data_IF_076798944379
#
_entry.id   IF_076798944379
#
_cell.length_a   1.000
_cell.length_b   1.000
_cell.length_c   1.000
_cell.angle_alpha   90.00
_cell.angle_beta   90.00
_cell.angle_gamma   90.00
#
_symmetry.space_group_name_H-M   'P 1'
#
loop_
_entity.id
_entity.type
_entity.pdbx_description
1 polymer ?
#
# COMPACT_ATOMS: atom_id res chain seq x y z
N UNK A 1 -20.89 -2.50 0.50
CA UNK A 1 -20.14 -1.39 1.30
C UNK A 1 -20.95 -0.77 1.59
N UNK A 2 -21.58 -1.04 3.17
CA UNK A 2 -22.20 -0.09 3.98
C UNK A 2 -20.60 0.78 4.58
N UNK A 3 -21.13 2.35 4.28
CA UNK A 3 -20.02 3.19 4.56
C UNK A 3 -19.81 3.35 6.24
N UNK A 4 -18.35 3.18 6.65
CA UNK A 4 -17.97 2.94 7.74
C UNK A 4 -18.11 4.22 8.65
N UNK A 5 -19.22 5.35 7.85
CA UNK A 5 -19.65 6.53 8.03
C UNK A 5 -20.75 7.02 9.10
N UNK A 6 -21.45 5.85 9.12
CA UNK A 6 -22.72 5.95 9.62
C UNK A 6 -22.90 5.11 11.01
N UNK A 7 -22.91 5.97 12.59
CA UNK A 7 -22.60 5.62 13.81
C UNK A 7 -22.04 6.05 14.56
N UNK A 8 -22.27 6.19 16.04
CA UNK A 8 -21.63 7.29 17.06
C UNK A 8 -20.01 6.66 16.96
N UNK A 9 -19.08 7.84 17.60
CA UNK A 9 -18.06 7.44 17.57
C UNK A 9 -17.38 6.27 18.46
N UNK A 10 -18.09 5.95 19.70
CA UNK A 10 -18.10 4.96 20.60
C UNK A 10 -17.95 3.46 20.42
N UNK A 11 -19.09 3.51 19.23
CA UNK A 11 -19.04 2.02 18.52
C UNK A 11 -18.10 1.48 17.32
N UNK A 12 -17.29 2.74 17.11
CA UNK A 12 -16.47 2.41 16.32
C UNK A 12 -15.21 1.89 16.56
N UNK A 13 -14.33 0.87 15.94
CA UNK A 13 -12.72 0.60 15.96
C UNK A 13 -11.92 0.87 15.66
N UNK A 14 -12.17 2.34 14.38
CA UNK A 14 -11.46 2.49 13.32
C UNK A 14 -12.51 4.56 13.14
N UNK A 15 -11.03 5.30 13.41
CA UNK A 15 -11.50 6.82 13.02
C UNK A 15 -10.65 7.59 11.70
N UNK A 16 -9.93 6.49 10.82
CA UNK A 16 -9.16 7.12 10.19
C UNK A 16 -9.15 8.13 9.63
N UNK A 17 -10.47 8.21 9.10
CA UNK A 17 -10.98 9.63 8.58
C UNK A 17 -12.26 10.40 9.26
N UNK A 18 -11.90 10.51 10.22
CA UNK A 18 -12.74 11.27 11.65
C UNK A 18 -14.23 10.69 11.68
N UNK A 19 -15.54 11.11 12.44
CA UNK A 19 -16.53 10.59 12.81
C UNK A 19 -17.46 11.78 12.26
N UNK A 20 -18.84 11.22 12.12
CA UNK A 20 -20.23 12.25 11.71
C UNK A 20 -19.97 13.19 11.03
N UNK A 21 -19.85 14.51 11.62
CA UNK A 21 -20.02 15.76 10.92
C UNK A 21 -18.81 16.30 10.50
N UNK A 22 -17.36 15.49 11.08
CA UNK A 22 -16.14 15.96 10.65
C UNK A 22 -15.42 14.21 9.98
N UNK A 23 -16.08 13.83 9.19
CA UNK A 23 -15.97 12.66 8.14
C UNK A 23 -15.22 13.95 7.28
N UNK A 24 -13.95 13.07 6.59
CA UNK A 24 -13.35 13.28 5.80
C UNK A 24 -14.06 13.19 4.34
N UNK A 25 -14.75 14.83 3.67
CA UNK A 25 -15.16 14.29 2.38
C UNK A 25 -14.97 13.20 1.25
N UNK A 26 -13.48 13.24 1.73
CA UNK A 26 -12.97 12.87 0.22
C UNK A 26 -12.71 10.83 0.72
N UNK A 27 -13.78 10.68 1.92
CA UNK A 27 -13.61 8.76 2.25
C UNK A 27 -13.69 8.33 1.17
N UNK A 28 -14.34 8.56 0.34
CA UNK A 28 -15.09 7.01 -0.73
C UNK A 28 -14.22 7.35 -1.65
N UNK A 29 -13.55 8.38 -2.19
CA UNK A 29 -12.47 9.03 -3.23
C UNK A 29 -11.19 7.76 -2.94
N UNK A 30 -10.74 8.64 -1.66
CA UNK A 30 -9.77 7.88 -1.01
C UNK A 30 -9.58 6.13 -0.79
N UNK A 31 -10.97 5.93 -0.67
CA UNK A 31 -11.34 4.02 -0.58
C UNK A 31 -11.04 3.61 -1.93
N UNK A 32 -11.74 4.58 -2.88
CA UNK A 32 -11.27 3.78 -4.21
C UNK A 32 -10.05 3.74 -5.02
N UNK A 33 -9.49 4.67 -4.17
CA UNK A 33 -8.17 5.01 -4.88
C UNK A 33 -7.41 4.04 -4.57
N UNK A 34 -7.63 3.69 -2.97
CA UNK A 34 -6.55 2.34 -2.08
C UNK A 34 -6.70 1.40 -2.81
N UNK A 35 -7.89 0.90 -3.14
CA UNK A 35 -8.73 -0.23 -3.52
C UNK A 35 -7.96 -0.66 -5.26
N UNK A 36 -8.29 0.23 -5.46
CA UNK A 36 -7.76 -0.07 -7.34
C UNK A 36 -6.10 0.34 -6.96
N UNK A 37 -5.62 0.96 -6.09
CA UNK A 37 -4.19 0.25 -6.31
C UNK A 37 -3.60 -0.96 -5.74
N UNK A 38 -4.14 -1.04 -4.82
CA UNK A 38 -3.82 -2.60 -3.90
C UNK A 38 -4.31 -3.66 -5.13
N UNK A 39 -5.28 -3.86 -5.83
CA UNK A 39 -5.98 -5.19 -6.47
C UNK A 39 -4.38 -4.75 -7.82
N UNK A 40 -4.17 -3.74 -8.10
CA UNK A 40 -3.66 -3.39 -9.27
C UNK A 40 -2.25 -3.57 -9.43
N UNK A 41 -1.58 -3.25 -8.01
CA UNK A 41 -0.27 -4.09 -7.44
C UNK A 41 -0.35 -5.76 -7.35
N UNK A 42 -1.26 -6.32 -6.91
CA UNK A 42 -1.09 -7.74 -6.04
C UNK A 42 -1.62 -8.52 -7.58
N UNK A 43 -2.57 -7.99 -8.73
CA UNK A 43 -2.68 -8.51 -10.09
C UNK A 43 -1.42 -8.69 -11.03
N UNK A 44 -0.68 -7.78 -10.75
CA UNK A 44 0.79 -7.23 -11.61
C UNK A 44 1.91 -7.71 -11.10
N UNK A 45 1.96 -7.63 -9.45
CA UNK A 45 3.35 -7.82 -9.00
C UNK A 45 3.31 -8.85 -7.62
N UNK A 46 3.60 -9.77 -7.59
CA UNK A 46 4.26 -10.99 -6.10
C UNK A 46 4.92 -10.12 -5.16
N UNK A 47 4.41 -9.44 -4.30
CA UNK A 47 5.13 -8.85 -2.86
C UNK A 47 5.71 -10.24 -2.06
N UNK A 48 6.58 -9.64 -2.07
CA UNK A 48 7.61 -10.58 -0.90
C UNK A 48 8.60 -9.79 -0.08
N UNK A 49 8.75 -10.33 0.93
CA UNK A 49 9.67 -9.56 1.71
C UNK A 49 10.95 -9.41 1.25
N UNK A 50 11.59 -8.55 2.05
CA UNK A 50 13.46 -8.44 1.70
C UNK A 50 13.77 -9.25 2.28
N UNK A 51 14.94 -9.89 2.29
CA UNK A 51 15.97 -10.79 2.95
C UNK A 51 17.29 -10.11 3.63
N UNK A 52 17.14 -10.39 4.78
CA UNK A 52 17.99 -9.66 5.70
C UNK A 52 19.30 -10.77 5.12
N UNK A 53 20.56 -9.82 5.86
CA UNK A 53 22.30 -10.76 5.35
C UNK A 53 21.78 -11.85 6.13
N UNK A 54 20.61 -12.58 6.85
CA UNK A 54 20.87 -14.12 7.52
C UNK A 54 19.90 -14.89 6.59
N UNK A 55 19.24 -14.21 5.56
CA UNK A 55 18.57 -14.95 4.29
C UNK A 55 17.57 -15.41 5.05
N UNK A 56 17.12 -14.36 6.37
CA UNK A 56 15.40 -14.70 6.78
C UNK A 56 14.88 -13.39 6.46
N UNK A 57 13.24 -13.62 6.18
CA UNK A 57 12.50 -12.54 5.86
C UNK A 57 12.89 -11.17 6.65
N UNK A 58 12.78 -10.39 6.23
CA UNK A 58 12.99 -9.16 7.05
C UNK A 58 11.64 -8.68 7.58
N UNK A 59 11.66 -8.52 8.79
CA UNK A 59 10.07 -7.82 9.85
C UNK A 59 9.98 -6.41 9.61
N UNK A 60 9.37 -5.66 9.62
CA UNK A 60 9.36 -3.86 9.42
C UNK A 60 9.21 -3.80 11.13
N UNK A 61 9.92 -3.00 11.28
CA UNK A 61 9.88 -2.36 12.83
C UNK A 61 9.17 -1.08 12.83
N UNK A 62 8.17 -1.49 13.53
CA UNK A 62 6.39 -0.97 13.54
C UNK A 62 6.64 -0.13 14.28
N UNK A 63 8.08 0.13 15.27
CA UNK A 63 7.65 1.10 16.27
C UNK A 63 9.25 2.50 16.23
N UNK A 64 9.94 2.15 15.66
CA UNK A 64 11.54 2.95 15.26
C UNK A 64 11.10 3.18 14.00
N UNK A 65 10.69 3.10 13.31
CA UNK A 65 11.25 3.45 11.80
C UNK A 65 9.95 3.68 11.26
N UNK A 66 9.72 5.11 11.58
CA UNK A 66 8.71 6.18 10.75
C UNK A 66 9.16 7.51 10.66
N UNK A 67 9.21 7.93 9.14
CA UNK A 67 9.35 9.46 8.90
C UNK A 67 7.98 10.14 9.34
N UNK A 68 8.02 11.08 10.08
CA UNK A 68 7.23 12.48 10.36
C UNK A 68 7.08 13.30 9.46
N UNK A 69 6.42 13.62 8.60
CA UNK A 69 6.67 14.70 7.14
C UNK A 69 4.99 15.53 8.10
N UNK A 70 5.03 16.18 8.70
CA UNK A 70 4.35 17.26 9.46
C UNK A 70 3.22 16.48 9.80
N UNK A 71 1.48 16.45 9.21
CA UNK A 71 0.68 15.68 9.81
C UNK A 71 1.09 14.16 8.91
N UNK A 72 1.27 14.07 8.37
CA UNK A 72 1.97 12.28 7.88
C UNK A 72 2.98 11.67 8.30
N UNK A 73 2.73 10.44 8.66
CA UNK A 73 3.76 9.59 9.09
C UNK A 73 3.74 8.37 8.13
N UNK A 74 5.38 8.26 7.45
CA UNK A 74 5.19 7.89 6.43
C UNK A 74 6.31 6.42 7.12
N UNK A 75 6.49 4.96 6.34
CA UNK A 75 7.50 3.78 6.98
C UNK A 75 8.36 4.41 6.25
N UNK A 76 9.64 4.64 6.90
CA UNK A 76 11.05 4.36 6.31
C UNK A 76 11.57 3.43 5.74
N UNK A 77 10.95 1.97 5.69
CA UNK A 77 11.58 0.26 5.64
C UNK A 77 10.91 0.06 4.36
N UNK A 78 12.32 0.03 3.54
CA UNK A 78 12.41 -0.51 2.13
C UNK A 78 12.12 -2.23 2.08
N UNK A 79 11.45 -2.67 2.90
CA UNK A 79 11.34 -4.31 3.26
C UNK A 79 10.28 -5.47 2.39
N UNK A 80 10.15 -4.56 1.43
CA UNK A 80 8.83 -5.32 0.23
C UNK A 80 9.77 -5.52 -1.13
N UNK A 81 9.99 -6.27 -1.65
CA UNK A 81 10.64 -6.67 -3.23
C UNK A 81 9.01 -7.29 -3.80
N UNK A 82 9.06 -6.12 -5.18
CA UNK A 82 7.67 -6.57 -6.05
C UNK A 82 8.38 -7.64 -7.37
N UNK A 83 8.12 -8.42 -7.41
CA UNK A 83 8.75 -9.40 -8.32
C UNK A 83 7.25 -9.54 -9.12
N UNK A 84 7.25 -8.91 -11.28
CA UNK A 84 6.56 -8.79 -11.94
C UNK A 84 5.88 -10.02 -12.24
N UNK A 85 4.94 -10.55 -12.03
CA UNK A 85 3.98 -11.77 -12.49
C UNK A 85 4.15 -11.44 -13.74
N UNK A 86 4.78 -12.13 -15.10
CA UNK A 86 4.49 -12.22 -16.13
C UNK A 86 3.57 -12.65 -16.72
N UNK A 87 1.92 -12.29 -16.37
CA UNK A 87 0.79 -12.54 -17.07
C UNK A 87 0.49 -11.51 -18.51
N UNK A 88 0.55 -12.66 -19.39
CA UNK A 88 0.73 -12.41 -20.71
C UNK A 88 -0.19 -11.83 -21.31
N UNK A 89 -1.56 -11.38 -20.76
CA UNK A 89 -2.41 -11.11 -21.29
C UNK A 89 -3.33 -10.35 -20.45
N UNK A 90 -3.44 -9.03 -19.80
CA UNK A 90 -4.09 -8.32 -19.03
C UNK A 90 -3.42 -6.93 -19.53
N UNK A 91 -4.19 -6.63 -20.77
CA UNK A 91 -3.98 -5.16 -21.42
C UNK A 91 -4.96 -3.96 -20.54
N UNK A 92 -4.12 -3.95 -19.22
CA UNK A 92 -4.78 -3.26 -18.29
C UNK A 92 -3.74 -1.84 -18.74
N UNK A 93 -4.51 -0.89 -19.38
CA UNK A 93 -3.65 0.86 -19.71
C UNK A 93 -3.11 1.48 -18.60
N UNK A 94 -1.90 1.09 -18.64
CA UNK A 94 -0.91 1.82 -17.72
C UNK A 94 0.45 1.25 -17.81
N UNK A 95 0.92 2.53 -18.36
CA UNK A 95 2.53 2.54 -18.81
C UNK A 95 3.31 1.65 -17.92
N UNK A 96 4.58 0.83 -18.26
CA UNK A 96 5.37 -0.04 -17.18
C UNK A 96 5.99 0.87 -16.40
N UNK A 97 6.18 1.52 -16.50
CA UNK A 97 6.50 2.71 -15.22
C UNK A 97 5.72 2.92 -13.76
N UNK A 98 4.53 2.69 -14.09
CA UNK A 98 2.98 3.08 -13.10
C UNK A 98 3.59 2.07 -11.82
N UNK A 99 3.85 1.09 -11.95
CA UNK A 99 4.39 0.05 -10.67
C UNK A 99 5.08 0.90 -9.80
N UNK A 100 6.41 1.26 -10.07
CA UNK A 100 7.72 1.95 -9.77
C UNK A 100 7.07 2.88 -8.66
N UNK A 101 6.06 4.06 -9.49
CA UNK A 101 5.82 5.47 -9.07
C UNK A 101 5.00 5.48 -7.94
N UNK A 102 3.80 4.56 -7.95
CA UNK A 102 2.93 4.63 -6.82
C UNK A 102 3.23 3.90 -5.27
N UNK A 103 4.60 3.05 -5.46
CA UNK A 103 5.01 2.81 -3.70
C UNK A 103 6.63 3.55 -3.92
N UNK A 104 7.35 4.68 -3.56
CA UNK A 104 8.43 4.90 -3.46
C UNK A 104 9.50 3.97 -2.32
N UNK A 105 9.00 3.51 -1.12
CA UNK A 105 9.11 2.15 -0.93
C UNK A 105 9.26 0.87 -1.54
N UNK A 106 8.94 0.19 -2.52
CA UNK A 106 9.27 -0.47 -3.15
C UNK A 106 10.33 -1.18 -4.34
N UNK A 107 11.34 -2.17 -3.92
CA UNK A 107 12.87 -2.55 -5.39
C UNK A 107 11.47 -3.66 -5.79
N UNK A 108 11.31 -2.93 -6.80
CA UNK A 108 11.07 -3.89 -8.30
C UNK A 108 12.18 -4.43 -8.77
N UNK A 109 11.83 -6.03 -8.55
CA UNK A 109 12.75 -6.64 -9.45
C UNK A 109 12.94 -7.68 -10.41
N UNK A 110 13.27 -7.69 -11.85
CA UNK A 110 12.90 -8.12 -13.03
C UNK A 110 12.82 -9.87 -12.64
N UNK A 111 12.44 -10.39 -13.05
CA UNK A 111 12.98 -11.78 -13.02
C UNK A 111 13.86 -12.56 -13.56
N UNK A 112 14.32 -11.75 -14.71
CA UNK A 112 15.88 -12.25 -15.21
C UNK A 112 16.93 -12.20 -14.63
N UNK A 113 16.93 -11.43 -13.16
CA UNK A 113 18.00 -11.38 -12.35
C UNK A 113 18.31 -12.84 -11.32
N UNK A 114 17.47 -13.73 -11.58
CA UNK A 114 17.46 -14.82 -10.35
C UNK A 114 18.18 -15.74 -11.04
#
# INVERSE_FOLDING_TARGET
MTSLGHGPAHERDILSFGWERQLCPGTYIAEVQMLNVIVGLLAKCRLERKLDQNRKPALPDLDNKFKELGAMVLPTDKILRATKLFLRSIHFLGNEETCASYINNIQIVDRADV
#
